data_IF_574989373378
#
_entry.id   IF_574989373378
#
_cell.length_a   1.000
_cell.length_b   1.000
_cell.length_c   1.000
_cell.angle_alpha   90.00
_cell.angle_beta   90.00
_cell.angle_gamma   90.00
#
_symmetry.space_group_name_H-M   'P 1'
#
loop_
_entity.id
_entity.type
_entity.pdbx_description
1 polymer ?
#
# COMPACT_ATOMS: atom_id res chain seq x y z
N UNK A 1 -29.74 -16.75 -34.76
CA UNK A 1 -30.30 -15.91 -34.33
C UNK A 1 -28.93 -14.71 -34.47
N UNK A 2 -28.91 -13.73 -34.76
CA UNK A 2 -28.26 -12.48 -35.25
C UNK A 2 -28.59 -11.59 -34.43
N UNK A 3 -28.13 -10.88 -33.06
CA UNK A 3 -27.60 -10.22 -32.06
C UNK A 3 -28.00 -8.97 -33.20
N UNK A 4 -29.07 -7.66 -32.86
CA UNK A 4 -29.02 -6.22 -33.39
C UNK A 4 -27.54 -5.60 -33.28
N UNK A 5 -26.75 -5.49 -34.45
CA UNK A 5 -25.40 -4.31 -34.26
C UNK A 5 -26.51 -2.95 -33.54
N UNK A 6 -26.24 -2.75 -32.50
CA UNK A 6 -26.42 -1.46 -31.82
C UNK A 6 -25.46 -0.27 -32.12
N UNK A 7 -25.07 -0.37 -33.24
CA UNK A 7 -23.86 1.03 -33.36
C UNK A 7 -24.11 2.37 -33.01
N UNK A 8 -25.67 2.81 -33.17
CA UNK A 8 -26.18 4.15 -33.10
C UNK A 8 -25.65 4.73 -31.60
N UNK A 9 -26.10 3.58 -30.49
CA UNK A 9 -26.33 3.77 -28.78
C UNK A 9 -24.69 4.11 -28.61
N UNK A 10 -23.47 3.34 -29.52
CA UNK A 10 -22.27 3.26 -29.18
C UNK A 10 -21.74 4.63 -29.62
N UNK A 11 -21.84 5.03 -30.33
CA UNK A 11 -21.56 6.31 -31.10
C UNK A 11 -22.02 7.56 -30.66
N UNK A 12 -23.23 7.48 -30.48
CA UNK A 12 -23.56 8.71 -29.19
C UNK A 12 -23.15 8.68 -28.23
N UNK A 13 -22.71 7.38 -27.42
CA UNK A 13 -22.04 7.44 -25.95
C UNK A 13 -20.53 7.80 -26.31
N UNK A 14 -19.98 7.52 -27.07
CA UNK A 14 -18.79 7.98 -27.14
C UNK A 14 -18.60 9.69 -27.61
N UNK A 15 -19.89 10.48 -28.72
CA UNK A 15 -19.58 12.02 -28.68
C UNK A 15 -19.67 12.30 -27.20
N UNK A 16 -20.72 12.18 -26.62
CA UNK A 16 -20.96 12.91 -25.02
C UNK A 16 -19.72 12.60 -24.09
N UNK A 17 -19.39 11.27 -23.94
CA UNK A 17 -18.19 11.33 -23.32
C UNK A 17 -17.02 11.79 -23.79
N UNK A 18 -16.55 11.97 -24.94
CA UNK A 18 -15.62 12.94 -25.24
C UNK A 18 -15.61 14.17 -25.24
N UNK A 19 -17.27 15.09 -25.14
CA UNK A 19 -17.05 16.12 -24.93
C UNK A 19 -17.11 16.10 -23.64
N UNK A 20 -17.63 15.35 -22.60
CA UNK A 20 -17.54 15.94 -21.13
C UNK A 20 -16.25 15.42 -20.71
N UNK A 21 -15.45 14.22 -20.80
CA UNK A 21 -14.17 13.79 -20.15
C UNK A 21 -13.14 14.68 -21.30
N UNK A 22 -12.48 15.51 -21.27
CA UNK A 22 -11.19 15.48 -21.54
C UNK A 22 -10.25 14.99 -21.55
N UNK A 23 -10.25 13.90 -20.65
CA UNK A 23 -8.99 12.69 -20.48
C UNK A 23 -9.71 11.61 -21.66
N UNK A 24 -10.88 11.84 -22.23
CA UNK A 24 -11.15 11.02 -23.27
C UNK A 24 -10.73 11.24 -24.31
N UNK A 25 -10.00 12.71 -24.60
CA UNK A 25 -9.68 13.22 -26.35
C UNK A 25 -8.14 13.20 -26.05
N UNK A 26 -7.59 12.56 -25.06
CA UNK A 26 -6.08 12.02 -25.45
C UNK A 26 -6.35 10.89 -26.22
N UNK A 27 -4.99 10.30 -26.41
CA UNK A 27 -4.71 9.59 -27.16
C UNK A 27 -4.61 8.29 -25.61
N UNK A 28 -5.21 7.67 -26.12
CA UNK A 28 -5.47 6.22 -25.43
C UNK A 28 -3.96 5.61 -24.61
N UNK A 29 -3.06 5.56 -25.17
CA UNK A 29 -2.04 5.57 -24.10
C UNK A 29 -1.41 6.32 -23.38
N UNK A 30 -1.64 7.43 -23.32
CA UNK A 30 -1.46 8.73 -22.55
C UNK A 30 -2.55 8.53 -21.66
N UNK A 31 -3.68 8.60 -21.72
CA UNK A 31 -4.74 8.42 -20.59
C UNK A 31 -4.73 6.58 -19.85
N UNK A 32 -3.93 5.52 -20.44
CA UNK A 32 -3.95 4.04 -19.50
C UNK A 32 -2.29 5.14 -18.84
N UNK A 33 -1.62 5.81 -19.01
CA UNK A 33 0.16 6.49 -18.47
C UNK A 33 -0.91 6.87 -17.03
N UNK A 34 -1.35 7.88 -17.36
CA UNK A 34 -2.58 8.26 -16.02
C UNK A 34 -3.03 7.92 -15.47
N UNK A 35 -4.03 6.93 -15.73
CA UNK A 35 -4.56 6.20 -14.76
C UNK A 35 -3.43 5.12 -14.28
N UNK A 36 -2.76 4.44 -14.68
CA UNK A 36 -1.58 3.38 -13.82
C UNK A 36 -1.23 3.72 -12.82
N UNK A 37 -0.75 5.84 -13.22
CA UNK A 37 -0.62 6.51 -11.53
C UNK A 37 -1.70 6.63 -11.05
N UNK A 38 -2.64 6.70 -11.09
CA UNK A 38 -4.29 7.46 -10.21
C UNK A 38 -4.78 6.10 -9.69
N UNK A 39 -4.92 5.12 -10.67
CA UNK A 39 -5.52 3.60 -9.89
C UNK A 39 -4.91 2.81 -8.88
N UNK A 40 -3.79 3.49 -8.24
CA UNK A 40 -3.34 3.00 -6.85
C UNK A 40 -2.71 1.33 -6.72
N UNK A 41 -2.97 0.75 -6.09
CA UNK A 41 -2.46 -0.39 -6.23
C UNK A 41 -0.66 -0.97 -6.29
N UNK A 42 -0.14 0.35 -5.39
CA UNK A 42 1.22 0.36 -5.45
C UNK A 42 1.27 0.47 -3.68
N UNK A 43 2.80 -0.50 -3.69
CA UNK A 43 3.15 -0.48 -2.35
C UNK A 43 3.95 0.41 -2.29
N UNK A 44 3.65 1.59 -0.97
CA UNK A 44 4.51 2.51 -1.12
C UNK A 44 5.56 2.32 0.36
N UNK A 45 6.67 2.37 0.23
CA UNK A 45 7.92 2.19 1.17
C UNK A 45 8.26 3.60 1.41
N UNK A 46 8.13 3.42 2.44
CA UNK A 46 8.69 4.93 3.59
C UNK A 46 9.95 4.44 4.44
N UNK A 47 10.87 4.76 3.79
CA UNK A 47 12.69 4.51 4.49
C UNK A 47 13.15 5.73 4.56
N UNK A 48 13.34 6.42 6.34
CA UNK A 48 14.13 7.53 6.83
C UNK A 48 15.49 6.91 6.08
N UNK A 49 15.77 8.51 5.52
CA UNK A 49 17.33 8.56 5.30
C UNK A 49 17.82 9.21 6.13
N UNK A 50 18.65 8.62 7.14
CA UNK A 50 19.47 9.08 8.15
C UNK A 50 21.11 9.47 7.71
N UNK A 51 20.59 11.25 7.21
CA UNK A 51 21.80 11.89 6.96
C UNK A 51 22.17 12.69 8.42
N UNK A 52 23.32 12.45 8.27
CA UNK A 52 24.11 13.18 9.35
C UNK A 52 23.99 14.78 9.75
N UNK A 53 23.31 15.30 8.80
CA UNK A 53 23.19 16.92 8.83
C UNK A 53 21.44 17.24 8.59
N UNK A 54 21.05 17.16 9.74
CA UNK A 54 19.40 17.90 9.92
C UNK A 54 18.51 18.25 9.48
N UNK A 55 18.70 17.33 8.36
CA UNK A 55 17.27 17.26 7.49
C UNK A 55 16.81 15.94 7.63
N UNK A 56 15.87 15.93 8.65
CA UNK A 56 14.80 14.56 8.52
C UNK A 56 14.46 14.39 6.98
N UNK A 57 14.99 13.57 6.16
CA UNK A 57 14.68 13.53 4.60
C UNK A 57 14.08 12.23 4.41
N UNK A 58 12.91 12.37 4.02
CA UNK A 58 12.25 10.60 3.86
C UNK A 58 12.78 9.78 2.29
N UNK A 59 12.49 8.70 2.28
CA UNK A 59 12.70 8.32 0.69
C UNK A 59 11.59 7.41 0.65
N UNK A 60 10.80 7.89 -0.91
CA UNK A 60 9.98 7.34 -1.12
C UNK A 60 10.04 6.52 -2.04
N UNK A 61 9.92 4.88 -2.19
CA UNK A 61 10.12 3.90 -3.17
C UNK A 61 8.54 3.68 -3.54
N UNK A 62 7.95 3.44 -4.79
CA UNK A 62 6.99 2.93 -5.03
C UNK A 62 6.85 2.04 -6.07
N UNK A 63 6.76 0.33 -5.05
CA UNK A 63 6.64 -0.71 -5.95
C UNK A 63 5.23 -1.17 -6.47
N UNK A 64 4.79 -0.97 -7.59
CA UNK A 64 3.61 -1.97 -8.73
C UNK A 64 3.73 -3.71 -8.00
N UNK A 65 2.55 -3.82 -7.06
CA UNK A 65 2.65 -5.21 -6.75
C UNK A 65 1.56 -5.71 -7.73
N UNK A 66 2.50 -6.81 -8.48
CA UNK A 66 1.60 -7.16 -9.83
C UNK A 66 0.62 -8.41 -8.53
N UNK A 67 -0.34 -8.18 -8.70
CA UNK A 67 -1.21 -8.83 -8.25
C UNK A 67 -2.03 -9.91 -9.59
N UNK A 68 -0.97 -10.30 -10.43
CA UNK A 68 -1.11 -10.81 -11.40
C UNK A 68 -0.34 -12.16 -10.63
N UNK A 69 -1.86 -13.20 -10.75
CA UNK A 69 -1.30 -14.73 -9.20
C UNK A 69 0.09 -15.70 -10.41
N UNK A 70 0.79 -15.78 -9.56
CA UNK A 70 2.35 -16.51 -10.01
C UNK A 70 3.32 -15.47 -9.74
N UNK A 71 3.85 -14.37 -9.28
CA UNK A 71 5.04 -13.86 -9.54
C UNK A 71 5.48 -13.71 -8.21
N UNK A 72 6.85 -14.11 -7.80
CA UNK A 72 7.26 -14.04 -6.75
C UNK A 72 8.16 -12.93 -6.49
N UNK A 73 7.32 -12.12 -5.16
CA UNK A 73 7.91 -10.91 -4.83
C UNK A 73 9.37 -10.41 -3.88
N UNK A 74 10.43 -10.72 -4.68
CA UNK A 74 11.74 -10.53 -3.73
C UNK A 74 11.60 -8.95 -3.30
N UNK A 75 11.24 -9.05 -2.23
CA UNK A 75 11.18 -7.18 -1.84
C UNK A 75 12.28 -6.70 -0.93
N UNK A 76 13.50 -7.66 -1.21
CA UNK A 76 14.63 -7.55 -1.13
C UNK A 76 15.65 -6.77 -1.73
N UNK A 77 15.13 -7.27 -2.94
CA UNK A 77 16.15 -7.36 -4.57
C UNK A 77 14.85 -6.69 -5.69
N UNK A 78 14.47 -5.38 -5.80
CA UNK A 78 13.95 -4.44 -6.81
C UNK A 78 15.15 -3.91 -7.49
N UNK A 79 14.87 -4.20 -9.03
CA UNK A 79 15.54 -3.84 -10.61
C UNK A 79 15.47 -2.66 -9.86
N UNK A 80 16.41 -1.70 -10.79
CA UNK A 80 16.35 0.05 -9.77
C UNK A 80 15.12 0.62 -11.24
N UNK A 81 14.80 -0.09 -12.06
CA UNK A 81 13.89 0.49 -13.35
C UNK A 81 11.80 0.19 -12.92
N UNK A 82 12.23 -1.14 -11.77
CA UNK A 82 10.98 -1.00 -10.63
C UNK A 82 10.06 -0.01 -10.07
N UNK A 83 11.20 1.11 -9.65
CA UNK A 83 10.84 1.96 -8.90
C UNK A 83 10.21 3.14 -9.71
N UNK A 84 9.15 3.28 -8.96
CA UNK A 84 8.19 4.48 -9.55
C UNK A 84 8.89 5.58 -8.30
N UNK A 85 8.94 7.00 -9.00
CA UNK A 85 8.94 8.27 -8.08
C UNK A 85 7.59 8.25 -7.71
N UNK A 86 7.84 7.58 -6.46
CA UNK A 86 6.43 8.12 -5.59
C UNK A 86 5.99 9.59 -5.58
N UNK A 87 6.95 10.44 -5.84
CA UNK A 87 5.84 11.80 -5.94
C UNK A 87 5.54 11.99 -7.42
N UNK A 88 5.41 11.06 -8.28
CA UNK A 88 4.47 11.21 -9.21
C UNK A 88 3.02 10.69 -8.93
N UNK A 89 2.45 9.71 -8.00
CA UNK A 89 1.76 8.97 -7.37
C UNK A 89 0.90 10.37 -7.00
N UNK A 90 1.76 11.00 -5.73
CA UNK A 90 1.35 12.11 -5.15
C UNK A 90 0.98 13.23 -5.84
N UNK A 91 2.01 13.76 -6.58
CA UNK A 91 1.47 14.80 -7.39
C UNK A 91 0.88 15.11 -8.68
N UNK A 92 0.24 13.52 -8.98
CA UNK A 92 -0.43 13.43 -9.86
C UNK A 92 -1.64 14.60 -10.27
N UNK A 93 -2.41 14.83 -8.98
CA UNK A 93 -3.22 16.05 -8.97
C UNK A 93 -3.13 17.21 -9.05
N UNK A 94 -1.75 17.64 -9.09
CA UNK A 94 -0.53 18.67 -9.27
C UNK A 94 -0.34 19.24 -10.56
N UNK A 95 -0.54 18.07 -11.70
CA UNK A 95 -0.29 18.47 -13.34
C UNK A 95 -1.12 19.09 -13.68
N UNK A 96 -2.20 18.92 -13.28
CA UNK A 96 -3.49 20.28 -14.01
C UNK A 96 -4.70 20.00 -13.33
N UNK A 97 -5.31 21.30 -13.34
CA UNK A 97 -6.49 21.14 -12.86
C UNK A 97 -7.59 19.88 -13.69
N UNK A 98 -7.55 19.46 -14.73
CA UNK A 98 -8.33 18.69 -15.22
C UNK A 98 -7.72 16.85 -14.81
N UNK A 99 -6.71 16.79 -14.88
CA UNK A 99 -6.36 15.32 -14.11
C UNK A 99 -6.61 15.20 -12.80
N UNK A 100 -6.87 16.52 -11.92
CA UNK A 100 -7.28 16.66 -10.71
C UNK A 100 -8.76 16.22 -10.80
N UNK A 101 -9.70 17.17 -11.44
CA UNK A 101 -11.06 17.10 -11.07
C UNK A 101 -11.54 15.39 -11.94
N UNK A 102 -10.44 14.74 -12.81
CA UNK A 102 -11.07 13.33 -12.91
C UNK A 102 -10.40 12.60 -12.14
N UNK A 103 -9.42 12.49 -11.81
CA UNK A 103 -8.95 11.63 -10.91
C UNK A 103 -9.22 11.78 -9.24
N UNK A 104 -10.16 12.74 -8.61
CA UNK A 104 -10.19 13.19 -7.45
C UNK A 104 -11.02 11.78 -6.61
N UNK A 105 -11.72 10.96 -7.36
CA UNK A 105 -12.58 10.14 -6.60
C UNK A 105 -11.43 9.02 -6.54
N UNK A 106 -10.09 8.80 -6.42
CA UNK A 106 -9.21 7.78 -6.73
C UNK A 106 -8.12 8.53 -5.72
N UNK A 107 -8.43 7.99 -4.50
CA UNK A 107 -7.80 8.62 -3.57
C UNK A 107 -6.07 7.99 -3.43
N UNK A 108 -5.17 8.13 -3.38
CA UNK A 108 -3.97 7.49 -3.54
C UNK A 108 -3.27 6.73 -1.85
N UNK A 109 -3.82 7.37 -1.45
CA UNK A 109 -3.94 7.24 0.11
C UNK A 109 -4.88 5.97 0.60
N UNK A 110 -5.88 6.18 -0.21
CA UNK A 110 -6.47 4.84 0.36
C UNK A 110 -6.34 3.46 -0.71
N UNK A 111 -6.07 4.17 -1.86
CA UNK A 111 -5.84 2.96 -2.74
C UNK A 111 -4.27 2.63 -2.91
N UNK A 112 -3.86 2.83 -2.28
CA UNK A 112 -2.02 2.16 -1.70
C UNK A 112 -1.91 1.55 -0.47
N UNK A 113 -1.17 0.57 -0.44
CA UNK A 113 -0.53 0.00 1.05
C UNK A 113 0.60 0.85 1.06
N UNK A 114 1.00 1.46 2.12
CA UNK A 114 2.05 1.59 2.83
C UNK A 114 2.79 1.24 3.43
N UNK A 115 4.45 1.01 3.20
CA UNK A 115 4.98 -0.32 3.84
C UNK A 115 6.35 0.76 4.50
N UNK A 116 6.28 0.89 6.60
CA UNK A 116 7.34 1.29 7.21
C UNK A 116 8.44 -0.08 7.26
N UNK A 117 9.31 0.43 7.55
CA UNK A 117 10.48 -0.57 8.24
C UNK A 117 10.78 -0.13 9.74
N UNK A 118 10.44 1.02 9.92
CA UNK A 118 11.50 1.05 11.36
C UNK A 118 10.19 2.40 12.03
N UNK A 119 10.06 2.16 13.19
CA UNK A 119 8.81 3.40 13.99
C UNK A 119 9.27 4.42 13.39
N UNK A 120 10.24 5.14 13.57
CA UNK A 120 10.71 6.69 13.31
C UNK A 120 10.57 6.95 11.83
N UNK A 121 10.57 5.79 10.61
CA UNK A 121 9.65 6.29 9.54
C UNK A 121 8.50 6.42 9.37
N UNK A 122 7.88 5.91 10.37
CA UNK A 122 6.36 5.67 10.39
C UNK A 122 6.24 7.21 10.94
N UNK A 123 6.92 7.29 12.04
CA UNK A 123 6.09 8.64 12.72
C UNK A 123 6.61 9.52 12.37
N UNK A 124 7.99 10.10 11.73
CA UNK A 124 8.01 11.11 10.55
C UNK A 124 6.82 11.25 9.45
N UNK A 125 6.37 10.16 8.77
CA UNK A 125 5.37 10.36 7.62
C UNK A 125 4.18 10.46 8.39
N UNK A 126 3.77 9.75 8.74
CA UNK A 126 2.40 9.78 9.21
C UNK A 126 1.95 10.87 10.10
N UNK A 127 3.13 11.19 11.25
CA UNK A 127 2.62 12.47 11.97
C UNK A 127 2.91 13.49 11.29
N UNK A 128 4.20 14.27 10.77
CA UNK A 128 4.54 15.13 10.36
C UNK A 128 4.43 15.42 8.62
N UNK A 129 4.14 14.39 8.18
CA UNK A 129 4.44 14.79 6.64
C UNK A 129 2.61 14.42 6.07
N UNK A 130 1.64 13.65 6.27
CA UNK A 130 0.37 13.37 6.37
C UNK A 130 -0.25 14.52 7.08
N UNK A 131 -1.52 15.06 6.32
CA UNK A 131 -2.59 15.29 7.05
C UNK A 131 -3.74 14.56 7.39
N UNK A 132 -4.55 15.43 8.14
CA UNK A 132 -5.74 14.27 8.98
C UNK A 132 -6.45 13.56 8.06
N UNK A 133 -6.80 14.32 7.16
CA UNK A 133 -7.65 13.62 6.01
C UNK A 133 -7.18 12.39 5.23
N UNK A 134 -5.70 12.33 4.69
CA UNK A 134 -4.97 11.56 4.51
C UNK A 134 -4.80 10.43 5.00
N UNK A 135 -4.86 10.52 6.43
CA UNK A 135 -4.31 9.85 7.43
C UNK A 135 -5.51 8.86 7.62
N UNK A 136 -6.55 9.56 7.27
CA UNK A 136 -8.11 8.73 7.55
C UNK A 136 -8.73 8.22 6.21
N UNK A 137 -7.68 8.09 5.33
CA UNK A 137 -8.19 7.71 3.67
C UNK A 137 -7.22 6.41 4.08
N UNK A 138 -6.41 6.15 4.81
CA UNK A 138 -5.16 5.09 4.98
C UNK A 138 -6.15 3.70 5.94
N UNK A 139 -6.22 2.92 5.03
CA UNK A 139 -6.85 1.50 5.47
C UNK A 139 -5.95 0.41 5.81
N UNK A 140 -4.76 0.47 4.76
CA UNK A 140 -3.92 -0.52 5.31
C UNK A 140 -2.96 -0.40 5.27
N UNK A 141 -1.87 -1.16 6.13
CA UNK A 141 -0.12 -1.00 6.36
C UNK A 141 0.58 -2.23 6.50
N UNK A 142 1.72 -2.13 5.60
CA UNK A 142 2.61 -3.23 5.67
C UNK A 142 3.89 -2.60 7.05
N UNK A 143 4.47 -3.75 7.22
CA UNK A 143 5.63 -4.03 8.15
C UNK A 143 6.41 -5.30 7.36
N UNK A 144 7.71 -4.29 7.07
CA UNK A 144 8.48 -5.57 6.43
C UNK A 144 9.67 -5.61 7.03
N UNK A 145 9.83 -4.89 8.34
CA UNK A 145 11.04 -5.48 9.23
C UNK A 145 10.10 -5.50 10.76
N UNK A 146 9.40 -6.32 11.08
CA UNK A 146 8.53 -6.02 12.40
C UNK A 146 9.69 -6.32 13.68
N UNK A 147 10.95 -6.79 13.40
CA UNK A 147 11.56 -6.59 14.71
C UNK A 147 11.98 -5.73 14.88
N UNK A 148 12.94 -5.16 14.03
CA UNK A 148 13.35 -3.52 13.82
C UNK A 148 11.93 -2.56 14.20
N UNK A 149 10.97 -2.59 13.91
CA UNK A 149 9.70 -2.08 13.61
C UNK A 149 9.50 -1.63 15.27
N UNK A 150 9.60 -2.89 15.93
CA UNK A 150 9.22 -2.97 17.81
C UNK A 150 10.08 -2.82 18.42
N UNK A 151 11.29 -3.09 17.83
CA UNK A 151 12.79 -2.64 18.84
C UNK A 151 12.60 -0.65 18.36
N UNK A 152 12.33 -0.25 17.65
CA UNK A 152 13.01 1.12 17.48
C UNK A 152 11.83 1.74 17.64
N UNK A 153 10.62 1.15 17.90
CA UNK A 153 9.68 1.82 18.73
C UNK A 153 10.01 1.50 20.53
N UNK A 154 10.38 0.54 20.89
CA UNK A 154 10.73 0.34 21.99
C UNK A 154 11.71 0.98 22.75
N UNK A 155 13.12 1.14 21.96
CA UNK A 155 14.00 1.77 22.08
C UNK A 155 13.75 3.32 22.27
N UNK A 156 13.08 4.02 21.63
CA UNK A 156 12.63 5.25 22.16
C UNK A 156 11.83 5.23 23.76
N UNK A 157 11.45 4.16 23.98
CA UNK A 157 10.77 3.38 25.53
C UNK A 157 11.67 3.88 27.06
N UNK A 158 12.69 4.00 26.69
CA UNK A 158 14.05 4.47 27.61
C UNK A 158 13.31 5.67 28.77
N UNK A 159 12.54 6.39 28.01
CA UNK A 159 11.38 7.34 28.70
C UNK A 159 10.13 6.29 29.49
N UNK A 160 10.51 5.63 30.56
CA UNK A 160 9.85 4.54 31.30
C UNK A 160 8.27 5.28 31.89
N UNK A 161 7.75 6.68 32.16
CA UNK A 161 6.82 7.29 31.99
C UNK A 161 5.52 7.42 30.62
N UNK A 162 6.10 7.11 29.54
CA UNK A 162 5.33 7.76 28.74
C UNK A 162 4.31 6.14 27.69
N UNK A 163 4.67 5.20 27.92
CA UNK A 163 4.26 3.79 27.85
C UNK A 163 2.94 3.83 27.41
N UNK A 164 1.50 4.29 27.83
CA UNK A 164 0.30 4.10 27.49
C UNK A 164 0.34 4.93 25.95
N UNK A 165 0.55 6.14 26.00
CA UNK A 165 0.38 7.53 25.34
C UNK A 165 0.86 7.10 23.59
N UNK A 166 2.07 6.21 23.41
CA UNK A 166 2.49 6.17 22.05
C UNK A 166 1.97 4.80 21.78
N UNK A 167 0.97 4.16 22.29
CA UNK A 167 0.31 2.68 21.75
C UNK A 167 -0.69 3.64 21.11
N UNK A 168 -1.13 4.22 22.25
CA UNK A 168 -2.78 4.88 21.26
C UNK A 168 -2.33 5.51 19.96
N UNK A 169 -1.35 6.70 20.44
CA UNK A 169 -1.23 7.72 19.25
C UNK A 169 -0.57 6.90 18.18
N UNK A 170 0.05 5.62 18.05
CA UNK A 170 -0.26 4.53 16.77
C UNK A 170 -1.81 4.54 15.78
N UNK A 171 -2.31 3.84 16.51
CA UNK A 171 -4.09 4.15 15.72
C UNK A 171 -4.72 5.70 15.87
N UNK A 172 -4.45 6.53 17.03
CA UNK A 172 -4.67 7.81 16.76
C UNK A 172 -4.71 8.25 15.31
N UNK A 173 -3.10 8.14 14.64
CA UNK A 173 -2.65 9.16 13.52
C UNK A 173 -3.46 8.11 12.16
N UNK A 174 -3.67 6.74 12.74
CA UNK A 174 -4.13 6.04 11.17
C UNK A 174 -6.17 5.84 11.51
N UNK A 175 -6.68 6.45 12.29
CA UNK A 175 -8.05 6.07 12.33
C UNK A 175 -9.04 5.10 11.80
N UNK A 176 -8.90 4.90 10.37
CA UNK A 176 -9.40 3.79 9.71
C UNK A 176 -8.50 2.74 9.86
N UNK A 177 -7.59 2.72 10.08
CA UNK A 177 -6.62 1.05 10.05
C UNK A 177 -7.30 0.41 10.33
N UNK A 178 -7.90 -0.70 9.27
CA UNK A 178 -8.56 -1.76 9.70
C UNK A 178 -7.24 -3.30 9.48
N UNK A 179 -6.24 -3.00 8.95
CA UNK A 179 -5.34 -4.22 8.72
C UNK A 179 -4.01 -3.86 8.45
N UNK A 180 -3.32 -4.34 9.63
CA UNK A 180 -1.64 -4.51 9.49
C UNK A 180 -1.35 -5.75 8.74
N UNK A 181 -0.58 -5.88 7.38
CA UNK A 181 0.12 -7.11 6.44
C UNK A 181 1.45 -6.96 7.59
N UNK A 182 2.02 -7.73 8.34
CA UNK A 182 3.01 -8.28 8.59
C UNK A 182 4.12 -9.21 7.39
N UNK A 183 4.77 -8.43 7.16
CA UNK A 183 5.62 -9.17 6.13
C UNK A 183 7.08 -10.07 7.26
N UNK A 184 7.07 -11.14 8.40
CA UNK A 184 7.90 -11.60 9.05
C UNK A 184 8.94 -12.80 7.93
N UNK A 185 9.71 -12.54 8.00
CA UNK A 185 11.22 -12.92 7.84
C UNK A 185 11.76 -13.10 9.12
N UNK A 186 10.70 -12.83 10.51
CA UNK A 186 11.08 -13.36 11.75
C UNK A 186 11.62 -14.50 12.19
N UNK A 187 12.80 -15.00 12.85
CA UNK A 187 12.69 -16.39 13.15
C UNK A 187 11.73 -16.55 14.64
N UNK A 188 10.89 -15.68 15.06
CA UNK A 188 10.09 -16.06 16.14
C UNK A 188 8.36 -15.45 16.16
N UNK A 189 7.82 -15.81 14.71
CA UNK A 189 6.47 -15.76 14.45
C UNK A 189 5.73 -15.76 15.68
N UNK A 190 5.71 -16.35 16.80
CA UNK A 190 5.00 -16.24 17.90
C UNK A 190 5.09 -15.01 19.11
N UNK A 191 6.12 -14.41 18.37
CA UNK A 191 6.52 -13.48 19.28
C UNK A 191 6.10 -11.81 18.70
N UNK A 192 5.48 -11.74 17.44
CA UNK A 192 4.86 -11.00 16.79
C UNK A 192 4.21 -10.59 17.59
N UNK A 193 2.63 -11.45 17.89
CA UNK A 193 1.42 -11.15 18.34
C UNK A 193 1.84 -10.22 19.96
N UNK A 194 2.84 -10.78 20.43
CA UNK A 194 3.05 -10.40 21.76
C UNK A 194 3.74 -8.93 21.92
N UNK A 195 4.59 -8.78 20.81
CA UNK A 195 4.81 -7.55 20.49
C UNK A 195 4.19 -6.42 20.39
N UNK A 196 3.20 -6.72 19.61
CA UNK A 196 2.00 -5.81 19.18
C UNK A 196 1.17 -5.75 20.57
N UNK A 197 0.95 -6.66 21.09
CA UNK A 197 0.63 -6.62 22.72
C UNK A 197 1.16 -6.03 23.51
N UNK A 198 2.64 -6.34 23.84
CA UNK A 198 3.12 -5.17 25.05
C UNK A 198 3.33 -3.92 24.22
N UNK A 199 3.32 -3.76 23.27
CA UNK A 199 3.69 -2.76 22.19
C UNK A 199 1.93 -1.54 22.46
N UNK A 200 0.91 -2.25 23.68
CA UNK A 200 -0.48 -1.91 23.21
C UNK A 200 -1.26 -1.68 21.82
N UNK A 201 -0.89 -2.39 20.67
CA UNK A 201 -1.35 -2.21 19.42
C UNK A 201 -2.56 -3.20 19.29
N UNK A 202 -2.63 -4.01 20.24
CA UNK A 202 -3.99 -5.16 19.63
C UNK A 202 -4.44 -5.27 21.11
N UNK A 203 -4.42 -4.45 22.38
CA UNK A 203 -4.81 -5.19 23.67
C UNK A 203 -5.58 -3.69 24.18
N UNK A 204 -5.72 -2.59 23.12
CA UNK A 204 -6.50 -1.96 23.66
C UNK A 204 -7.95 -2.18 23.22
N UNK A 205 -9.06 -1.94 24.38
CA UNK A 205 -10.74 -2.29 23.45
C UNK A 205 -10.86 -1.75 22.12
N UNK A 206 -10.03 -0.33 22.04
CA UNK A 206 -10.57 0.61 20.68
C UNK A 206 -9.95 -0.61 19.67
N UNK A 207 -9.22 -1.19 19.99
CA UNK A 207 -8.25 -1.86 18.51
C UNK A 207 -9.36 -2.77 18.01
N UNK A 208 -9.61 -3.43 19.26
CA UNK A 208 -10.79 -4.46 18.52
C UNK A 208 -11.54 -4.42 18.41
N UNK A 209 -12.63 -3.32 19.16
CA UNK A 209 -14.10 -2.52 18.53
C UNK A 209 -14.06 -2.02 17.24
N UNK A 210 -12.31 -1.53 16.98
CA UNK A 210 -12.45 -1.07 15.14
C UNK A 210 -11.93 -1.61 14.48
N UNK A 211 -12.32 -3.32 14.55
CA UNK A 211 -11.85 -5.04 13.67
C UNK A 211 -10.49 -4.64 13.13
N UNK A 212 -8.89 -4.03 14.20
CA UNK A 212 -7.69 -4.10 13.36
C UNK A 212 -7.23 -5.61 13.37
N UNK A 213 -6.87 -6.09 12.02
CA UNK A 213 -7.01 -6.83 11.47
C UNK A 213 -5.31 -7.33 11.43
N UNK A 214 -4.40 -7.78 12.19
CA UNK A 214 -3.04 -8.31 11.75
C UNK A 214 -3.16 -10.02 11.21
N UNK A 215 -2.44 -9.60 10.15
CA UNK A 215 -2.74 -10.66 8.98
C UNK A 215 -1.38 -10.74 8.75
N UNK A 216 -0.57 -12.16 9.20
CA UNK A 216 0.92 -12.50 9.02
C UNK A 216 1.17 -12.93 7.78
N UNK A 217 2.08 -12.55 6.74
CA UNK A 217 2.25 -12.71 5.44
C UNK A 217 3.23 -14.07 4.98
N UNK A 218 2.92 -15.34 5.82
CA UNK A 218 3.61 -16.31 5.73
C UNK A 218 4.82 -16.65 5.05
N UNK A 219 4.43 -15.98 3.63
CA UNK A 219 5.63 -16.20 2.58
C UNK A 219 4.94 -15.13 1.34
N UNK A 220 5.15 -14.15 0.83
CA UNK A 220 5.51 -13.58 -0.84
C UNK A 220 5.55 -14.72 -1.94
N UNK A 221 5.34 -16.34 -1.30
CA UNK A 221 5.49 -17.13 -2.38
C UNK A 221 4.61 -16.86 -3.53
N UNK A 222 4.59 -17.03 -4.47
CA UNK A 222 4.13 -16.75 -6.07
C UNK A 222 5.33 -17.93 -6.73
N UNK A 223 5.24 -18.89 -6.52
CA UNK A 223 5.97 -19.53 -7.07
C UNK A 223 4.50 -20.41 -8.52
N UNK A 224 5.20 -19.53 -9.43
CA UNK A 224 4.72 -20.50 -11.33
C UNK A 224 6.42 -20.33 -11.46
N UNK A 225 6.47 -21.71 -11.72
CA UNK A 225 7.55 -21.95 -12.72
C UNK A 225 6.87 -21.03 -13.74
N UNK A 226 8.13 -20.56 -14.76
CA UNK A 226 7.61 -19.89 -16.00
C UNK A 226 8.26 -20.96 -16.81
N UNK A 227 7.28 -22.00 -17.80
CA UNK A 227 7.99 -22.80 -18.76
C UNK A 227 7.74 -21.65 -19.78
N UNK A 228 9.05 -21.24 -20.59
CA UNK A 228 9.99 -20.61 -21.27
C UNK A 228 9.19 -21.02 -22.91
N UNK A 229 8.69 -21.74 -23.08
CA UNK A 229 7.83 -22.75 -23.58
C UNK A 229 6.45 -23.16 -23.79
N UNK A 230 5.45 -21.96 -24.78
CA UNK A 230 4.05 -22.18 -24.14
C UNK A 230 3.78 -23.27 -25.17
N UNK A 231 2.86 -24.20 -24.63
CA UNK A 231 1.94 -24.98 -25.27
C UNK A 231 1.66 -26.06 -23.72
N UNK A 232 0.53 -26.25 -23.26
CA UNK A 232 0.03 -26.66 -22.39
C UNK A 232 -1.46 -26.47 -21.28
N UNK A 233 -2.33 -26.65 -22.10
CA UNK A 233 -3.75 -26.54 -21.60
C UNK A 233 -3.94 -27.46 -20.36
N UNK A 234 -3.46 -28.13 -19.28
CA UNK A 234 -4.39 -28.32 -18.29
C UNK A 234 -3.34 -28.75 -16.68
N UNK A 235 -4.19 -28.32 -15.98
CA UNK A 235 -4.03 -28.35 -14.20
C UNK A 235 -3.12 -27.27 -13.28
N UNK A 236 -3.74 -25.69 -13.80
CA UNK A 236 -3.48 -24.77 -12.93
C UNK A 236 -4.54 -25.17 -11.76
N UNK A 237 -3.70 -25.81 -10.47
CA UNK A 237 -4.03 -25.76 -9.41
C UNK A 237 -3.77 -24.06 -8.53
N UNK A 238 -5.39 -23.42 -8.11
CA UNK A 238 -5.77 -22.34 -7.89
C UNK A 238 -4.70 -21.58 -6.52
N UNK A 239 -3.93 -21.75 -6.38
CA UNK A 239 -2.55 -20.88 -4.76
C UNK A 239 -3.37 -19.97 -4.75
N UNK A 240 -4.12 -19.49 -3.40
CA UNK A 240 -4.88 -18.55 -2.75
C UNK A 240 -3.76 -17.71 -2.04
N UNK A 241 -3.21 -16.53 -2.00
CA UNK A 241 -2.91 -16.22 -1.06
C UNK A 241 -3.67 -16.82 0.49
N UNK A 242 -3.25 -17.11 1.26
CA UNK A 242 -3.63 -17.33 2.70
C UNK A 242 -3.03 -16.11 3.31
N UNK A 243 -4.29 -15.29 3.90
CA UNK A 243 -4.44 -14.68 5.27
C UNK A 243 -4.64 -15.27 6.44
N UNK A 244 -3.52 -15.88 7.23
CA UNK A 244 -4.13 -16.15 8.57
C UNK A 244 -4.12 -14.87 9.23
N UNK A 245 -5.51 -15.03 10.03
CA UNK A 245 -5.82 -14.14 10.98
C UNK A 245 -5.23 -15.02 12.30
N UNK A 246 -4.38 -14.10 12.54
CA UNK A 246 -3.58 -14.01 14.06
C UNK A 246 -4.44 -13.87 15.37
N UNK A 247 -5.32 -14.83 15.47
CA UNK A 247 -6.03 -14.81 17.00
C UNK A 247 -5.07 -14.97 18.07
#
# INVERSE_FOLDING_TARGET
MSLPKDTGAMASIKASNSAESPLLRIPGEIRNLIYEYASGGYIIRVTKISNASSSRMLEYSAIRAPFRHGHKLDLGKFPPSSLLPAGLIFNLGRICSQIRAETQHLDPYACNLFACNDFPAYETFFHNVLHTHQRAAIHAMALFDVDKFLETMMEDWSLAQLRPLRASAFLTFLPKLDRILVFSQTRYPKDIFRGFLYAGLIGSADARDNGLQLMEVDELSLDAEVDEYGFGAEAIDKKRIVFRCVE
#
